data_IF_588524805041
#
_entry.id   IF_588524805041
#
_cell.length_a   1.000
_cell.length_b   1.000
_cell.length_c   1.000
_cell.angle_alpha   90.00
_cell.angle_beta   90.00
_cell.angle_gamma   90.00
#
_symmetry.space_group_name_H-M   'P 1'
#
loop_
_entity.id
_entity.type
_entity.pdbx_description
1 polymer ?
#
# COMPACT_ATOMS: atom_id res chain seq x y z
N UNK A 1 11.76 3.72 -25.79
CA UNK A 1 10.60 2.93 -25.39
C UNK A 1 9.75 3.19 -24.99
N UNK A 2 8.56 2.46 -25.50
CA UNK A 2 7.06 2.93 -25.36
C UNK A 2 6.49 3.45 -23.95
N UNK A 3 5.98 4.49 -23.48
CA UNK A 3 5.64 5.03 -22.33
C UNK A 3 4.21 4.43 -22.67
N UNK A 4 3.60 3.13 -22.01
CA UNK A 4 2.41 2.65 -22.11
C UNK A 4 1.66 3.04 -20.89
N UNK A 5 1.38 4.10 -21.13
CA UNK A 5 -0.03 4.66 -20.56
C UNK A 5 -0.81 3.59 -19.99
N UNK A 6 -1.11 2.95 -18.53
CA UNK A 6 -1.48 2.10 -17.92
C UNK A 6 -2.64 2.55 -17.79
N UNK A 7 -3.89 2.93 -18.69
CA UNK A 7 -5.21 2.87 -19.18
C UNK A 7 -6.14 1.39 -18.57
N UNK A 8 -5.65 1.21 -17.66
CA UNK A 8 -6.49 0.04 -17.30
C UNK A 8 -7.48 0.69 -15.26
N UNK A 9 -9.00 0.84 -15.93
CA UNK A 9 -9.53 0.64 -14.35
C UNK A 9 -9.25 -0.85 -14.02
N UNK A 10 -8.81 -1.04 -12.73
CA UNK A 10 -8.53 -1.90 -12.25
C UNK A 10 -10.18 -2.96 -12.27
N UNK A 11 -9.96 -3.93 -12.93
CA UNK A 11 -11.33 -4.29 -12.82
C UNK A 11 -11.72 -4.82 -11.52
N UNK A 12 -13.42 -4.01 -10.96
CA UNK A 12 -13.91 -4.46 -9.67
C UNK A 12 -14.51 -5.77 -9.76
N UNK A 13 -13.68 -6.49 -9.10
CA UNK A 13 -13.79 -7.68 -8.77
C UNK A 13 -15.49 -8.46 -9.22
N UNK A 14 -16.13 -7.79 -9.29
CA UNK A 14 -17.98 -8.43 -9.57
C UNK A 14 -17.94 -8.52 -10.76
N UNK A 15 -17.01 -8.23 -12.06
CA UNK A 15 -16.93 -7.93 -12.68
C UNK A 15 -16.26 -9.69 -13.67
N UNK A 16 -15.78 -10.49 -12.98
CA UNK A 16 -14.32 -11.27 -13.25
C UNK A 16 -14.48 -12.85 -13.38
N UNK A 17 -14.64 -13.19 -14.48
CA UNK A 17 -14.98 -14.56 -15.03
C UNK A 17 -14.39 -15.38 -13.29
N UNK A 18 -15.11 -16.30 -13.34
CA UNK A 18 -14.39 -17.46 -11.90
C UNK A 18 -13.33 -17.77 -11.47
N UNK A 19 -12.80 -18.11 -12.93
CA UNK A 19 -11.17 -18.27 -12.85
C UNK A 19 -10.17 -17.37 -12.40
N UNK A 20 -10.35 -15.83 -12.97
CA UNK A 20 -9.53 -14.69 -12.77
C UNK A 20 -9.83 -14.49 -11.50
N UNK A 21 -10.90 -14.41 -10.97
CA UNK A 21 -11.56 -14.46 -9.30
C UNK A 21 -10.32 -14.96 -8.34
N UNK A 22 -10.03 -16.87 -8.74
CA UNK A 22 -9.55 -17.57 -8.03
C UNK A 22 -7.66 -17.32 -7.90
N UNK A 23 -7.52 -16.77 -9.37
CA UNK A 23 -6.60 -16.10 -9.65
C UNK A 23 -5.98 -14.73 -8.67
N UNK A 24 -6.83 -13.95 -8.89
CA UNK A 24 -6.83 -12.82 -8.15
C UNK A 24 -6.71 -12.63 -6.57
N UNK A 25 -7.26 -13.89 -6.01
CA UNK A 25 -6.98 -13.93 -4.82
C UNK A 25 -5.81 -14.88 -4.11
N UNK A 26 -5.63 -15.75 -5.10
CA UNK A 26 -3.89 -16.50 -5.22
C UNK A 26 -3.10 -15.03 -4.72
N UNK A 27 -3.01 -14.47 -6.19
CA UNK A 27 -1.77 -12.98 -6.11
C UNK A 27 -2.15 -12.37 -4.68
N UNK A 28 -2.97 -11.81 -4.46
CA UNK A 28 -3.33 -11.23 -2.73
C UNK A 28 -2.55 -11.81 -1.78
N UNK A 29 -3.07 -13.18 -1.74
CA UNK A 29 -2.43 -13.95 -0.42
C UNK A 29 -0.81 -14.10 -0.85
N UNK A 30 -0.49 -13.90 -2.11
CA UNK A 30 0.97 -14.01 -2.37
C UNK A 30 1.95 -12.75 -1.99
N UNK A 31 1.14 -11.57 -2.39
CA UNK A 31 1.33 -10.16 -1.64
C UNK A 31 1.29 -9.98 -0.61
N UNK A 32 0.45 -9.94 0.31
CA UNK A 32 0.66 -10.73 1.46
C UNK A 32 1.53 -10.96 2.45
N UNK A 33 2.16 -12.29 1.85
CA UNK A 33 3.31 -12.73 2.16
C UNK A 33 4.42 -11.96 1.98
N UNK A 34 5.02 -11.24 0.70
CA UNK A 34 5.72 -10.17 0.42
C UNK A 34 5.97 -8.92 1.60
N UNK A 35 4.57 -8.58 1.97
CA UNK A 35 4.46 -7.96 2.97
C UNK A 35 4.99 -7.97 3.78
N UNK A 36 4.60 -9.15 4.18
CA UNK A 36 4.74 -9.45 6.01
C UNK A 36 6.44 -9.89 6.07
N UNK A 37 7.36 -10.49 5.21
CA UNK A 37 8.54 -10.12 4.64
C UNK A 37 9.33 -9.09 4.77
N UNK A 38 8.76 -7.73 3.90
CA UNK A 38 9.18 -6.40 4.17
C UNK A 38 9.16 -5.98 5.58
N UNK A 39 8.29 -5.97 5.77
CA UNK A 39 8.00 -5.49 7.69
C UNK A 39 8.96 -6.51 8.64
N UNK A 40 9.12 -7.84 8.72
CA UNK A 40 9.72 -8.27 9.06
C UNK A 40 11.45 -8.09 9.01
N UNK A 41 11.72 -7.85 7.55
CA UNK A 41 13.24 -7.24 7.49
C UNK A 41 13.53 -6.05 8.01
N UNK A 42 12.05 -4.79 8.21
CA UNK A 42 12.35 -3.68 8.87
C UNK A 42 12.61 -3.96 10.37
N UNK A 43 11.38 -4.48 10.80
CA UNK A 43 11.56 -4.65 12.17
C UNK A 43 13.26 -5.53 13.19
N UNK A 44 13.58 -6.62 11.78
CA UNK A 44 15.38 -6.90 12.33
C UNK A 44 15.92 -5.57 12.38
N UNK A 45 16.15 -4.61 11.10
CA UNK A 45 17.24 -3.36 11.42
C UNK A 45 16.97 -2.83 12.44
N UNK A 46 15.46 -2.64 12.64
CA UNK A 46 15.00 -1.51 14.39
C UNK A 46 15.77 -2.22 15.21
N UNK A 47 15.74 -3.65 15.58
CA UNK A 47 16.43 -4.86 16.62
C UNK A 47 17.87 -4.53 16.75
N UNK A 48 18.38 -4.47 15.39
CA UNK A 48 19.59 -4.08 15.00
C UNK A 48 20.31 -2.84 15.74
N UNK A 49 19.64 -1.56 15.36
CA UNK A 49 19.76 -0.58 15.64
C UNK A 49 19.72 -0.53 16.98
N UNK A 50 18.59 -0.88 18.11
CA UNK A 50 18.08 -0.92 19.06
C UNK A 50 19.75 -1.82 20.21
N UNK A 51 19.93 -2.64 19.64
CA UNK A 51 20.86 -3.55 20.11
C UNK A 51 22.77 -3.39 19.84
N UNK A 52 22.45 -1.94 18.94
CA UNK A 52 23.83 -1.25 18.62
C UNK A 52 24.85 -2.75 18.01
N UNK A 53 24.42 -3.53 18.00
CA UNK A 53 24.70 -4.55 17.24
C UNK A 53 25.19 -4.88 15.91
N UNK A 54 24.52 -3.51 15.18
CA UNK A 54 24.76 -3.40 13.66
C UNK A 54 26.15 -2.89 13.41
N UNK A 55 26.62 -2.07 14.47
CA UNK A 55 28.63 -1.74 13.81
C UNK A 55 29.49 -2.82 14.00
N UNK A 56 28.97 -4.25 14.00
CA UNK A 56 29.85 -5.16 13.80
C UNK A 56 29.77 -5.70 12.21
N UNK A 57 29.01 -5.40 11.57
CA UNK A 57 28.67 -5.58 10.73
C UNK A 57 28.43 -4.95 9.13
N UNK A 58 28.05 -3.60 9.48
CA UNK A 58 27.93 -2.32 8.98
C UNK A 58 28.84 -1.71 9.13
N UNK A 59 29.26 -0.18 8.41
CA UNK A 59 29.53 1.14 8.60
C UNK A 59 28.12 1.65 8.66
N UNK A 60 28.67 3.30 9.21
CA UNK A 60 27.12 3.81 9.31
C UNK A 60 26.16 4.22 8.35
N UNK A 61 26.91 4.31 7.39
CA UNK A 61 26.28 5.23 6.24
C UNK A 61 25.50 3.37 5.32
N UNK A 62 26.33 2.39 5.06
CA UNK A 62 25.94 1.29 4.63
C UNK A 62 24.34 1.18 5.65
N UNK A 63 24.47 1.05 7.09
CA UNK A 63 23.53 0.21 7.84
C UNK A 63 22.44 1.31 7.28
N UNK A 64 22.73 2.77 7.66
CA UNK A 64 21.65 3.72 7.36
C UNK A 64 20.84 3.72 5.97
N UNK A 65 21.73 3.55 4.93
CA UNK A 65 21.19 3.07 3.51
C UNK A 65 20.45 1.65 3.81
N UNK A 66 20.49 0.61 4.41
CA UNK A 66 19.66 -0.74 4.23
C UNK A 66 19.14 -0.41 5.31
N UNK A 67 18.90 0.55 6.22
CA UNK A 67 17.57 0.67 6.99
C UNK A 67 16.21 1.75 6.52
N UNK A 68 16.62 2.74 5.61
CA UNK A 68 16.01 3.66 4.40
C UNK A 68 15.56 2.47 3.48
N UNK A 69 16.45 1.47 3.07
CA UNK A 69 15.47 0.50 1.77
C UNK A 69 14.84 -0.08 2.29
N UNK A 70 15.06 -0.62 3.55
CA UNK A 70 13.96 -1.70 4.23
C UNK A 70 12.52 -1.17 4.72
N UNK A 71 12.97 0.26 5.31
CA UNK A 71 11.64 1.33 5.56
C UNK A 71 10.43 1.70 4.25
N UNK A 72 11.30 2.08 3.01
CA UNK A 72 10.94 2.08 1.68
C UNK A 72 10.15 0.99 0.80
N UNK A 73 11.11 0.04 1.56
CA UNK A 73 10.11 -1.65 0.88
C UNK A 73 9.23 -1.80 1.47
N UNK A 74 9.18 -1.96 2.71
CA UNK A 74 7.84 -1.91 3.68
C UNK A 74 6.82 -1.36 3.28
N UNK A 75 6.73 0.09 3.12
CA UNK A 75 5.93 1.07 3.00
C UNK A 75 5.52 0.82 1.69
N UNK A 76 6.43 0.46 0.51
CA UNK A 76 5.38 0.25 -0.80
C UNK A 76 4.80 -0.89 -0.85
N UNK A 77 4.92 -2.04 -0.14
CA UNK A 77 4.31 -3.37 -0.19
C UNK A 77 3.26 -2.88 0.70
N UNK A 78 2.93 -2.33 1.90
CA UNK A 78 1.82 -1.68 2.39
C UNK A 78 0.85 -1.23 1.50
N UNK A 79 1.25 -0.32 0.43
CA UNK A 79 0.48 0.31 -0.61
C UNK A 79 -0.12 -0.81 -1.62
N UNK A 80 0.65 -1.65 -1.62
CA UNK A 80 0.40 -2.78 -2.91
C UNK A 80 -0.86 -4.18 -2.35
N UNK A 81 -0.54 -4.36 -1.28
CA UNK A 81 -1.01 -4.73 -0.38
C UNK A 81 -1.78 -4.54 0.63
N UNK A 82 -2.49 -3.62 1.11
CA UNK A 82 -3.11 -3.18 1.98
C UNK A 82 -4.30 -4.65 2.80
N UNK A 83 -4.16 -4.24 4.38
CA UNK A 83 -4.51 -5.19 5.13
C UNK A 83 -6.04 -5.35 4.71
N UNK A 84 -6.79 -6.01 5.31
CA UNK A 84 -8.11 -6.08 4.93
C UNK A 84 -9.40 -4.78 5.80
N UNK A 85 -8.26 -4.60 7.19
CA UNK A 85 -8.42 -3.19 7.85
C UNK A 85 -8.20 -1.60 7.11
N UNK A 86 -6.86 -2.10 7.27
CA UNK A 86 -6.54 -0.56 6.24
C UNK A 86 -7.08 -0.14 5.13
N UNK A 87 -7.90 -1.61 4.28
CA UNK A 87 -8.87 -1.23 2.73
C UNK A 87 -9.80 -1.17 3.19
N UNK A 88 -10.67 -1.45 4.37
CA UNK A 88 -11.82 -0.91 5.06
C UNK A 88 -11.83 0.57 5.43
N UNK A 89 -10.75 0.96 6.04
CA UNK A 89 -10.66 2.24 6.45
C UNK A 89 -10.22 3.28 5.38
N UNK A 90 -9.15 2.93 4.24
CA UNK A 90 -8.98 3.43 2.90
C UNK A 90 -10.67 3.81 2.41
N UNK A 91 -11.01 2.73 2.25
CA UNK A 91 -12.50 2.80 1.41
C UNK A 91 -13.75 3.67 2.43
N UNK A 92 -13.44 3.70 3.69
CA UNK A 92 -13.82 4.58 4.47
C UNK A 92 -14.17 5.92 5.16
N UNK A 93 -12.90 6.37 4.33
CA UNK A 93 -12.00 7.88 4.63
C UNK A 93 -12.00 7.99 3.04
N UNK A 94 -12.60 7.52 1.65
CA UNK A 94 -12.69 8.33 1.06
C UNK A 94 -14.48 9.04 0.74
N UNK A 95 -14.18 10.21 0.78
CA UNK A 95 -14.96 11.47 1.09
C UNK A 95 -16.51 10.78 1.10
N UNK A 96 -17.37 11.18 2.43
CA UNK A 96 -18.65 11.06 2.24
C UNK A 96 -19.82 11.23 0.71
N UNK A 97 -19.65 10.70 -0.17
CA UNK A 97 -20.56 11.15 -1.39
C UNK A 97 -21.83 11.88 -1.24
N UNK A 98 -22.43 11.44 0.10
CA UNK A 98 -23.50 12.68 0.26
C UNK A 98 -22.75 14.00 0.48
N UNK A 99 -21.97 14.63 1.61
CA UNK A 99 -21.49 15.78 1.52
C UNK A 99 -20.34 16.57 0.37
N UNK A 100 -20.44 16.09 -0.72
CA UNK A 100 -19.83 16.50 -1.86
C UNK A 100 -20.95 16.31 -3.01
N UNK A 101 -22.06 15.44 -2.60
CA UNK A 101 -23.39 16.11 -3.56
C UNK A 101 -23.93 17.01 -2.74
N UNK A 102 -24.00 18.02 -1.76
CA UNK A 102 -24.55 18.37 -0.50
C UNK A 102 -23.78 20.20 -0.86
N UNK A 103 -22.64 20.13 -0.74
CA UNK A 103 -21.38 20.82 -1.08
C UNK A 103 -21.89 21.44 -2.44
N UNK A 104 -22.24 20.77 -3.42
CA UNK A 104 -22.40 20.86 -5.20
C UNK A 104 -24.00 21.53 -5.49
N UNK A 105 -25.14 20.98 -4.16
CA UNK A 105 -26.35 21.60 -4.20
C UNK A 105 -26.06 23.00 -4.02
N UNK A 106 -25.45 22.98 -2.42
CA UNK A 106 -25.27 24.60 -1.68
C UNK A 106 -24.65 25.76 -2.87
N UNK A 107 -23.70 25.05 -3.71
CA UNK A 107 -23.19 26.02 -4.81
C UNK A 107 -23.84 26.52 -5.82
N UNK A 108 -24.99 25.61 -6.25
CA UNK A 108 -25.23 26.08 -7.33
C UNK A 108 -26.54 26.28 -7.01
N UNK A 109 -27.05 26.37 -5.72
CA UNK A 109 -28.53 27.03 -4.86
C UNK A 109 -27.53 28.56 -4.81
N UNK A 110 -26.79 29.49 -4.88
CA UNK A 110 -25.67 30.72 -4.59
C UNK A 110 -25.83 31.08 -5.39
N UNK A 111 -25.76 30.19 -7.03
CA UNK A 111 -25.62 30.52 -8.19
C UNK A 111 -26.82 31.59 -8.68
N UNK A 112 -28.05 30.97 -8.64
CA UNK A 112 -29.15 31.11 -9.01
C UNK A 112 -29.85 32.40 -8.00
#
# INVERSE_FOLDING_TARGET
MAHREFECPVPRISGLPQTMVKATVKLEATALKWRALAERRRDHYFDLYKSGRWRHYYTDEKFLAELRAAIALAQRWAKIAPLPEERAAANAEAPDRPRAAELMKAIESRAA
#
